data_IF_097113567681
#
_entry.id   IF_097113567681
#
_cell.length_a   1.000
_cell.length_b   1.000
_cell.length_c   1.000
_cell.angle_alpha   90.00
_cell.angle_beta   90.00
_cell.angle_gamma   90.00
#
_symmetry.space_group_name_H-M   'P 1'
#
loop_
_entity.id
_entity.type
_entity.pdbx_description
1 polymer ?
#
# COMPACT_ATOMS: atom_id res chain seq x y z
N UNK A 1 18.54 21.84 2.22
CA UNK A 1 18.38 20.72 1.70
C UNK A 1 17.21 19.85 2.17
N UNK A 2 16.89 20.05 3.62
CA UNK A 2 16.38 19.18 4.42
C UNK A 2 14.60 19.03 4.04
N UNK A 3 14.02 20.37 3.90
CA UNK A 3 12.57 20.32 4.05
C UNK A 3 11.71 19.58 3.18
N UNK A 4 12.21 19.82 1.77
CA UNK A 4 11.01 19.72 0.43
C UNK A 4 11.05 17.97 0.20
N UNK A 5 11.98 17.01 1.03
CA UNK A 5 12.52 15.78 0.57
C UNK A 5 11.54 14.95 1.52
N UNK A 6 11.45 15.58 3.22
CA UNK A 6 10.92 15.46 4.43
C UNK A 6 9.47 15.52 4.01
N UNK A 7 8.97 16.61 2.90
CA UNK A 7 7.37 16.56 2.93
C UNK A 7 7.08 15.92 2.17
N UNK A 8 7.76 15.02 1.03
CA UNK A 8 6.78 14.45 -0.28
C UNK A 8 7.48 12.60 1.00
N UNK A 9 8.09 12.65 1.62
CA UNK A 9 8.22 11.39 2.19
C UNK A 9 7.17 11.34 3.73
N UNK A 10 7.03 12.43 3.43
CA UNK A 10 5.68 12.65 5.16
C UNK A 10 4.14 12.10 4.02
N UNK A 11 4.35 12.67 3.08
CA UNK A 11 2.88 12.36 2.21
C UNK A 11 3.10 10.54 1.81
N UNK A 12 3.74 10.15 1.77
CA UNK A 12 4.45 8.57 0.91
C UNK A 12 4.03 7.56 2.36
N UNK A 13 4.44 8.29 3.18
CA UNK A 13 3.74 7.69 4.81
C UNK A 13 2.45 7.61 5.05
N UNK A 14 2.03 8.96 4.87
CA UNK A 14 0.91 9.57 5.04
C UNK A 14 -0.54 8.20 4.22
N UNK A 15 0.10 7.81 2.98
CA UNK A 15 -0.38 7.15 1.74
C UNK A 15 -0.88 5.65 2.63
N UNK A 16 0.77 5.46 2.96
CA UNK A 16 0.92 3.89 3.46
C UNK A 16 -0.09 3.81 4.34
N UNK A 17 -0.67 4.78 5.47
CA UNK A 17 -1.02 4.84 7.10
C UNK A 17 -2.66 4.82 6.44
N UNK A 18 -2.94 4.95 5.22
CA UNK A 18 -4.63 4.98 4.43
C UNK A 18 -5.18 3.58 4.21
N UNK A 19 -3.81 2.51 3.94
CA UNK A 19 -3.72 0.82 3.74
C UNK A 19 -4.19 0.07 4.55
N UNK A 20 -3.93 0.26 6.12
CA UNK A 20 -5.12 -0.15 7.12
C UNK A 20 -6.62 0.18 7.34
N UNK A 21 -6.77 1.43 6.69
CA UNK A 21 -8.37 2.12 6.79
C UNK A 21 -9.25 1.49 5.21
N UNK A 22 -8.65 0.79 4.40
CA UNK A 22 -9.11 1.05 3.31
C UNK A 22 -10.69 0.06 3.42
N UNK A 23 -11.25 0.00 3.96
CA UNK A 23 -12.65 -0.22 4.35
C UNK A 23 -13.67 0.40 3.25
N UNK A 24 -13.37 1.32 2.68
CA UNK A 24 -13.97 2.21 1.35
C UNK A 24 -13.57 1.61 0.26
N UNK A 25 -14.23 1.19 -0.47
CA UNK A 25 -13.67 0.51 -2.14
C UNK A 25 -13.25 2.50 -2.55
N UNK A 26 -13.43 3.31 -2.31
CA UNK A 26 -12.91 4.71 -2.98
C UNK A 26 -11.41 4.60 -2.18
N UNK A 27 -10.70 4.28 -1.02
CA UNK A 27 -9.66 4.48 -0.97
C UNK A 27 -8.58 4.27 -1.62
N UNK A 28 -8.66 3.50 -2.61
CA UNK A 28 -7.56 3.13 -3.83
C UNK A 28 -7.89 4.79 -4.49
N UNK A 29 -8.83 5.33 -4.97
CA UNK A 29 -9.24 6.25 -5.86
C UNK A 29 -9.01 7.40 -5.07
N UNK A 30 -9.13 7.73 -3.93
CA UNK A 30 -8.35 9.00 -2.92
C UNK A 30 -6.84 8.71 -3.31
N UNK A 31 -6.05 7.80 -2.93
CA UNK A 31 -4.82 7.20 -2.70
C UNK A 31 -4.51 7.87 -4.09
N UNK A 32 -5.02 7.64 -5.85
CA UNK A 32 -4.50 7.80 -6.85
C UNK A 32 -4.74 9.59 -6.89
N UNK A 33 -5.73 10.07 -6.58
CA UNK A 33 -6.04 11.38 -6.06
C UNK A 33 -4.96 12.20 -5.64
N UNK A 34 -4.65 11.81 -4.51
CA UNK A 34 -3.61 12.28 -3.51
C UNK A 34 -2.38 11.91 -4.01
N UNK A 35 -2.08 10.79 -4.50
CA UNK A 35 -0.68 10.75 -5.81
C UNK A 35 -0.55 11.66 -6.50
N UNK A 36 -1.63 12.18 -7.77
CA UNK A 36 -1.51 13.38 -8.36
C UNK A 36 -1.01 14.69 -7.80
N UNK A 37 -2.39 14.86 -7.11
CA UNK A 37 -2.22 16.29 -6.46
C UNK A 37 -0.41 16.56 -5.84
N UNK A 38 0.48 15.35 -4.90
CA UNK A 38 1.40 15.68 -4.73
C UNK A 38 2.44 15.64 -5.51
N UNK A 39 2.07 15.18 -6.66
CA UNK A 39 2.72 15.22 -7.66
C UNK A 39 2.79 16.69 -8.86
N UNK A 40 1.43 17.17 -8.61
CA UNK A 40 0.88 18.06 -9.31
C UNK A 40 1.87 19.47 -8.08
N UNK A 41 1.51 19.55 -7.37
CA UNK A 41 2.06 20.01 -6.61
C UNK A 41 3.95 20.39 -6.36
N UNK A 42 4.66 19.27 -5.90
CA UNK A 42 5.80 19.38 -6.50
C UNK A 42 5.91 19.74 -7.67
N UNK A 43 5.53 19.49 -8.45
CA UNK A 43 5.99 19.79 -9.85
C UNK A 43 5.70 21.63 -10.44
N UNK A 44 5.03 21.77 -9.77
CA UNK A 44 4.41 23.46 -9.92
C UNK A 44 4.99 23.94 -8.68
N UNK A 45 5.66 23.65 -7.69
CA UNK A 45 6.26 24.60 -6.81
C UNK A 45 7.76 24.36 -6.75
N UNK A 46 8.05 23.14 -6.92
CA UNK A 46 9.70 22.81 -7.02
C UNK A 46 10.20 22.39 -8.25
N UNK A 47 10.06 23.12 -9.15
CA UNK A 47 10.11 22.75 -10.57
C UNK A 47 11.85 22.33 -10.61
N UNK A 48 12.50 23.22 -10.21
CA UNK A 48 14.07 22.68 -9.91
C UNK A 48 14.69 21.82 -9.42
N UNK A 49 13.87 20.70 -8.46
CA UNK A 49 14.26 20.23 -7.69
C UNK A 49 13.11 18.78 -7.40
N UNK A 50 12.05 19.23 -8.01
CA UNK A 50 11.27 17.83 -8.15
C UNK A 50 11.72 17.18 -9.16
N UNK A 51 12.31 16.06 -9.95
CA UNK A 51 12.11 15.39 -11.49
C UNK A 51 11.21 14.01 -10.70
N UNK A 52 10.71 13.70 -11.67
CA UNK A 52 9.86 12.81 -12.15
C UNK A 52 11.02 11.07 -12.13
N UNK A 53 11.35 10.66 -12.11
CA UNK A 53 12.16 9.70 -12.10
C UNK A 53 11.26 8.74 -12.61
N UNK A 54 11.17 8.57 -14.02
CA UNK A 54 10.66 7.47 -14.40
C UNK A 54 11.75 6.48 -15.07
N UNK A 55 12.68 7.26 -15.20
CA UNK A 55 13.97 6.19 -16.17
C UNK A 55 14.06 5.14 -15.36
N UNK A 56 14.24 5.28 -14.06
CA UNK A 56 14.43 4.13 -12.91
C UNK A 56 13.09 3.14 -13.04
N UNK A 57 11.97 3.51 -13.40
CA UNK A 57 11.01 2.25 -13.44
C UNK A 57 10.84 1.76 -14.23
N UNK A 58 11.28 1.86 -15.58
CA UNK A 58 11.94 1.02 -17.11
C UNK A 58 10.60 1.11 -18.00
N UNK A 59 10.96 0.05 -19.36
CA UNK A 59 9.86 -0.24 -19.76
C UNK A 59 8.81 -1.01 -19.16
N UNK A 60 8.47 -1.71 -18.50
CA UNK A 60 7.83 -2.82 -17.88
C UNK A 60 6.51 -1.98 -17.68
N UNK A 61 6.15 -1.31 -17.17
CA UNK A 61 4.73 -1.06 -16.56
C UNK A 61 4.12 -0.43 -17.74
N UNK A 62 4.69 0.04 -19.21
CA UNK A 62 4.03 0.61 -20.39
C UNK A 62 3.80 -0.96 -20.74
N UNK A 63 4.38 -2.07 -20.64
CA UNK A 63 3.66 -3.22 -21.47
C UNK A 63 2.76 -3.78 -19.98
N UNK A 64 2.74 -3.67 -18.84
CA UNK A 64 1.40 -3.93 -18.00
C UNK A 64 0.24 -3.30 -18.13
N UNK A 65 0.36 -2.07 -18.43
CA UNK A 65 -0.38 -1.03 -19.00
C UNK A 65 -1.49 -1.17 -20.37
N UNK A 66 -0.37 -1.50 -21.23
CA UNK A 66 -0.88 -2.37 -22.55
C UNK A 66 -1.45 -3.19 -22.54
N UNK A 67 -1.43 -4.41 -21.55
CA UNK A 67 -2.53 -5.78 -21.60
C UNK A 67 -3.36 -5.28 -20.39
N UNK A 68 -3.35 -4.43 -19.32
CA UNK A 68 -4.72 -4.04 -18.65
C UNK A 68 -5.32 -3.11 -19.84
N UNK A 69 -5.17 -2.18 -20.09
CA UNK A 69 -6.29 -1.67 -21.56
C UNK A 69 -6.68 -2.53 -22.62
N UNK A 70 -6.01 -3.37 -23.04
CA UNK A 70 -6.80 -4.86 -24.13
C UNK A 70 -6.84 -5.43 -23.27
N UNK A 71 -7.19 -5.78 -22.39
CA UNK A 71 -7.96 -6.64 -21.46
C UNK A 71 -9.05 -5.73 -20.75
N UNK A 72 -9.00 -4.99 -20.59
CA UNK A 72 -10.80 -3.89 -20.11
C UNK A 72 -11.38 -3.49 -21.66
N UNK A 73 -10.71 -3.36 -22.66
CA UNK A 73 -11.41 -3.42 -23.91
C UNK A 73 -11.65 -4.11 -24.48
N UNK A 74 -11.92 -5.48 -23.92
CA UNK A 74 -12.23 -7.07 -24.77
C UNK A 74 -13.23 -7.93 -23.32
N UNK A 75 -13.49 -6.42 -22.18
CA UNK A 75 -14.20 -7.15 -21.11
C UNK A 75 -15.31 -7.45 -21.43
N UNK A 76 -16.33 -8.25 -21.01
CA UNK A 76 -17.73 -8.54 -21.05
C UNK A 76 -18.36 -7.63 -19.93
N UNK A 77 -17.85 -6.96 -19.03
CA UNK A 77 -18.28 -6.43 -18.35
C UNK A 77 -17.46 -4.90 -17.69
N UNK A 78 -17.79 -4.33 -18.96
CA UNK A 78 -16.69 -2.87 -19.14
C UNK A 78 -15.90 -1.94 -17.53
N UNK A 79 -17.68 -1.87 -17.29
CA UNK A 79 -17.93 -1.02 -15.41
C UNK A 79 -16.98 -1.14 -14.78
N UNK A 80 -16.75 -2.61 -14.38
CA UNK A 80 -16.01 -3.17 -13.79
C UNK A 80 -14.80 -3.64 -13.81
N UNK A 81 -14.31 -3.66 -14.82
CA UNK A 81 -12.76 -3.51 -15.88
C UNK A 81 -12.68 -2.12 -15.53
N UNK A 82 -13.30 -1.14 -15.88
CA UNK A 82 -12.76 0.55 -15.88
C UNK A 82 -12.49 0.56 -13.85
N UNK A 83 -13.08 -0.48 -13.04
CA UNK A 83 -13.17 0.18 -11.80
C UNK A 83 -11.56 -0.41 -11.36
N UNK A 84 -11.28 -1.79 -11.85
CA UNK A 84 -9.92 -2.44 -11.63
C UNK A 84 -8.37 -1.63 -12.69
N UNK A 85 -8.89 -0.68 -13.58
CA UNK A 85 -8.07 0.21 -14.23
C UNK A 85 -7.61 0.82 -13.34
N UNK A 86 -8.65 1.76 -12.70
CA UNK A 86 -8.62 3.17 -11.99
C UNK A 86 -7.40 2.32 -10.69
N UNK A 87 -7.46 1.02 -10.02
CA UNK A 87 -6.98 0.95 -9.44
C UNK A 87 -5.31 0.38 -9.40
N UNK A 88 -5.11 -0.18 -10.86
CA UNK A 88 -3.74 0.21 -11.49
C UNK A 88 -3.83 1.07 -11.38
N UNK A 89 -4.32 2.53 -12.31
CA UNK A 89 -3.09 3.73 -12.13
C UNK A 89 -3.11 3.94 -10.76
N UNK A 90 -3.95 4.22 -9.74
CA UNK A 90 -3.49 4.93 -8.43
C UNK A 90 -2.19 4.15 -7.72
N UNK A 91 -2.07 2.79 -8.06
CA UNK A 91 -0.86 1.81 -7.60
C UNK A 91 0.09 2.46 -8.44
N UNK A 92 0.54 2.53 -9.43
CA UNK A 92 1.53 3.16 -10.47
C UNK A 92 1.77 4.72 -9.85
N UNK A 93 0.83 5.66 -9.60
CA UNK A 93 0.82 7.17 -9.12
C UNK A 93 1.89 6.82 -7.99
N UNK A 94 1.33 5.78 -7.05
CA UNK A 94 2.09 6.02 -6.05
C UNK A 94 3.35 5.06 -6.07
N UNK A 95 3.71 4.08 -6.69
CA UNK A 95 4.97 3.95 -7.20
C UNK A 95 5.78 4.80 -7.45
N UNK A 96 5.32 5.91 -8.41
CA UNK A 96 6.34 7.19 -9.20
C UNK A 96 6.62 8.01 -8.43
N UNK A 97 5.64 8.21 -7.37
CA UNK A 97 5.30 9.06 -6.31
C UNK A 97 6.86 8.81 -5.43
N UNK A 98 6.82 7.16 -4.80
CA UNK A 98 7.95 6.73 -4.17
C UNK A 98 9.14 6.94 -4.89
N UNK A 99 9.40 6.17 -6.06
CA UNK A 99 10.51 6.36 -6.34
C UNK A 99 11.13 7.44 -6.74
N UNK A 100 10.45 8.33 -6.92
CA UNK A 100 10.86 9.89 -6.96
C UNK A 100 10.83 10.36 -5.96
N UNK A 101 10.17 10.48 -4.54
CA UNK A 101 10.81 10.74 -3.14
C UNK A 101 11.92 10.07 -2.48
N UNK A 102 12.22 8.79 -2.73
CA UNK A 102 13.41 8.01 -2.19
C UNK A 102 14.16 8.17 -2.66
N UNK A 103 15.35 9.01 -2.38
CA UNK A 103 16.64 8.90 -3.01
C UNK A 103 17.83 8.67 -2.14
N UNK A 104 17.61 8.25 -0.93
CA UNK A 104 18.66 8.14 -0.17
C UNK A 104 18.13 7.06 0.94
N UNK A 105 19.24 6.50 1.34
CA UNK A 105 19.12 5.07 2.59
C UNK A 105 18.19 5.73 3.67
N UNK A 106 18.53 7.09 4.20
CA UNK A 106 17.57 7.47 5.27
C UNK A 106 16.21 7.18 4.80
N UNK A 107 15.68 7.87 3.54
CA UNK A 107 14.67 8.06 3.02
C UNK A 107 13.98 6.50 3.22
N UNK A 108 14.28 5.56 2.43
CA UNK A 108 14.03 4.44 2.69
C UNK A 108 13.77 4.03 3.86
N UNK A 109 15.06 3.54 4.66
CA UNK A 109 14.56 3.55 6.56
C UNK A 109 13.43 4.13 7.01
N UNK A 110 13.14 5.54 6.30
CA UNK A 110 11.63 6.48 7.17
C UNK A 110 10.22 5.62 6.33
N UNK A 111 10.62 5.45 4.94
CA UNK A 111 9.55 4.48 4.49
C UNK A 111 9.16 3.50 4.64
N UNK A 112 10.08 2.47 5.41
CA UNK A 112 10.27 1.21 6.05
C UNK A 112 9.19 1.40 6.75
N UNK A 113 10.07 2.51 8.43
CA UNK A 113 9.46 2.66 9.58
C UNK A 113 8.21 2.72 9.07
N UNK A 114 7.42 3.68 7.95
CA UNK A 114 6.04 4.15 8.40
C UNK A 114 5.50 2.68 7.68
N UNK A 115 6.32 1.86 6.95
CA UNK A 115 5.20 0.18 6.42
C UNK A 115 5.14 -0.50 8.03
N UNK A 116 6.55 -0.14 8.96
CA UNK A 116 6.48 -1.00 10.20
C UNK A 116 5.24 -0.66 11.30
N UNK A 117 4.71 0.60 10.89
CA UNK A 117 3.94 1.15 12.07
C UNK A 117 2.22 0.71 11.69
N UNK A 118 2.31 0.67 10.54
CA UNK A 118 1.02 0.02 9.36
C UNK A 118 1.15 -1.55 10.08
N UNK A 119 2.29 -2.38 9.99
CA UNK A 119 2.12 -3.64 9.98
C UNK A 119 1.49 -4.26 11.91
N UNK A 120 2.52 -3.00 12.67
CA UNK A 120 2.11 -2.96 14.23
C UNK A 120 0.52 -2.96 14.28
N UNK A 121 -0.13 -1.95 13.34
CA UNK A 121 -1.67 -1.63 14.41
C UNK A 121 -2.32 -2.21 13.78
N UNK A 122 -1.96 -2.30 12.52
CA UNK A 122 -2.50 -4.14 12.00
C UNK A 122 -2.82 -5.28 12.44
N UNK A 123 -1.83 -5.93 12.79
CA UNK A 123 -1.41 -6.98 13.61
C UNK A 123 -1.57 -6.89 14.95
N UNK A 124 -2.03 -5.48 15.86
CA UNK A 124 -2.49 -5.06 17.22
C UNK A 124 -4.08 -5.64 16.69
N UNK A 125 -4.23 -5.05 15.83
CA UNK A 125 -5.97 -5.11 15.53
C UNK A 125 -6.68 -6.15 15.42
N UNK A 126 -5.54 -6.86 14.41
CA UNK A 126 -6.20 -8.26 14.21
C UNK A 126 -5.81 -9.53 15.44
N UNK A 127 -4.82 -9.34 16.47
CA UNK A 127 -5.19 -9.82 17.74
C UNK A 127 -6.06 -9.20 18.34
N UNK A 128 -6.36 -8.24 18.53
CA UNK A 128 -7.98 -7.54 19.26
C UNK A 128 -9.29 -8.14 18.69
N UNK A 129 -9.19 -8.07 17.43
CA UNK A 129 -10.15 -9.40 16.87
C UNK A 129 -10.24 -10.77 17.31
N UNK A 130 -9.06 -11.19 17.30
CA UNK A 130 -8.93 -12.51 17.58
C UNK A 130 -9.43 -12.82 19.07
N UNK A 131 -8.83 -11.88 19.77
CA UNK A 131 -9.41 -12.20 21.36
C UNK A 131 -11.11 -12.18 21.80
N UNK A 132 -11.83 -11.06 21.04
CA UNK A 132 -13.56 -10.95 20.98
C UNK A 132 -13.83 -11.76 20.58
N UNK A 133 -13.27 -12.36 19.51
CA UNK A 133 -14.04 -13.52 18.68
C UNK A 133 -14.47 -13.37 17.30
N UNK A 134 -14.40 -13.88 16.63
CA UNK A 134 -14.67 -13.41 14.88
C UNK A 134 -15.44 -14.24 14.66
N UNK A 135 -16.76 -13.90 14.07
CA UNK A 135 -17.64 -14.28 13.34
C UNK A 135 -17.05 -14.99 12.18
N UNK A 136 -17.80 -16.02 11.60
CA UNK A 136 -17.67 -16.91 10.57
C UNK A 136 -17.96 -16.14 8.83
N UNK A 137 -17.36 -15.53 8.35
CA UNK A 137 -18.11 -15.05 7.04
C UNK A 137 -18.33 -16.18 6.23
N UNK A 138 -19.36 -16.40 6.19
CA UNK A 138 -20.16 -17.76 4.82
C UNK A 138 -19.69 -17.17 3.72
N UNK A 139 -19.40 -15.95 3.19
CA UNK A 139 -18.78 -15.79 1.72
C UNK A 139 -17.53 -16.32 1.44
N UNK A 140 -16.76 -16.56 2.63
CA UNK A 140 -15.29 -17.23 2.62
C UNK A 140 -14.98 -18.43 2.85
N UNK A 141 -16.26 -19.10 3.78
CA UNK A 141 -15.76 -20.43 4.38
C UNK A 141 -17.72 -21.24 4.06
N UNK A 142 -17.81 -22.47 3.37
CA UNK A 142 -18.78 -23.47 3.93
C UNK A 142 -18.72 -23.75 4.95
N UNK A 143 -20.04 -23.38 5.46
CA UNK A 143 -20.25 -23.49 7.09
C UNK A 143 -20.88 -24.74 7.25
N UNK A 144 -21.23 -25.29 5.79
CA UNK A 144 -21.69 -26.88 5.86
C UNK A 144 -20.12 -27.99 6.52
N UNK A 145 -19.28 -27.68 5.79
CA UNK A 145 -18.55 -28.65 6.13
C UNK A 145 -16.82 -28.47 7.07
N UNK A 146 -16.90 -26.99 7.49
CA UNK A 146 -16.26 -25.96 8.35
C UNK A 146 -16.90 -25.81 9.32
N UNK A 147 -18.23 -26.53 10.12
CA UNK A 147 -18.99 -26.74 11.24
C UNK A 147 -17.84 -26.46 12.19
N UNK A 148 -18.27 -25.51 13.23
CA UNK A 148 -17.30 -24.94 14.16
C UNK A 148 -15.68 -24.42 14.38
N UNK A 149 -15.67 -23.86 12.69
CA UNK A 149 -13.93 -23.16 12.38
C UNK A 149 -14.26 -21.69 12.91
N UNK A 150 -13.22 -21.38 14.12
CA UNK A 150 -13.31 -20.11 14.05
C UNK A 150 -13.29 -19.22 13.18
N UNK A 151 -13.95 -18.16 12.95
CA UNK A 151 -13.72 -16.72 12.01
C UNK A 151 -11.89 -16.62 11.94
N UNK A 152 -11.68 -16.42 10.50
CA UNK A 152 -10.75 -15.49 10.27
C UNK A 152 -10.27 -14.39 10.54
N UNK A 153 -8.85 -13.86 10.92
CA UNK A 153 -8.96 -12.39 11.30
C UNK A 153 -8.70 -11.79 10.00
N UNK A 154 -9.19 -10.62 9.97
CA UNK A 154 -8.93 -9.75 9.16
C UNK A 154 -8.54 -8.23 8.80
N UNK A 155 -8.32 -8.14 9.96
CA UNK A 155 -7.46 -6.37 10.34
C UNK A 155 -8.94 -5.47 9.99
N UNK A 156 -8.30 -4.94 9.36
CA UNK A 156 -9.48 -3.49 8.74
C UNK A 156 -9.52 -3.50 7.53
N UNK A 157 -9.06 -4.92 6.60
CA UNK A 157 -8.75 -5.30 5.19
C UNK A 157 -10.25 -6.00 4.61
N UNK A 158 -11.33 -5.84 5.74
CA UNK A 158 -12.64 -6.80 5.33
C UNK A 158 -11.96 -8.12 4.70
N UNK A 159 -11.05 -8.35 4.85
CA UNK A 159 -10.24 -9.71 3.88
C UNK A 159 -9.25 -10.62 4.40
N UNK A 160 -9.38 -11.72 5.07
CA UNK A 160 -8.56 -12.36 5.77
C UNK A 160 -6.81 -12.37 5.16
N UNK A 161 -7.08 -12.85 3.81
CA UNK A 161 -5.89 -12.99 2.39
C UNK A 161 -5.69 -11.39 2.24
N UNK A 162 -5.66 -10.74 2.26
CA UNK A 162 -5.48 -9.04 1.63
C UNK A 162 -4.41 -8.63 3.09
N UNK A 163 -4.87 -8.88 4.29
CA UNK A 163 -4.39 -8.57 5.59
C UNK A 163 -3.49 -9.39 5.60
N UNK A 164 -3.14 -10.73 5.14
CA UNK A 164 -2.33 -11.59 5.14
C UNK A 164 -1.37 -11.44 4.10
N UNK A 165 -1.50 -10.50 2.98
CA UNK A 165 -0.89 -10.43 1.50
C UNK A 165 0.43 -8.51 1.92
N UNK A 166 -0.56 -8.49 3.10
CA UNK A 166 0.16 -7.31 3.35
C UNK A 166 1.06 -7.05 4.11
N UNK A 167 1.36 -7.96 5.31
CA UNK A 167 2.16 -8.61 5.84
C UNK A 167 3.03 -9.31 5.68
N UNK A 168 3.16 -9.90 4.52
CA UNK A 168 4.18 -10.49 3.63
C UNK A 168 4.71 -9.74 2.83
N UNK A 169 3.99 -8.59 2.40
CA UNK A 169 4.86 -7.66 1.85
C UNK A 169 5.36 -6.21 2.20
N UNK A 170 4.88 -6.08 3.58
CA UNK A 170 5.81 -5.35 4.46
C UNK A 170 6.34 -5.44 5.13
N UNK A 171 6.66 -7.04 5.83
CA UNK A 171 7.07 -7.50 7.21
C UNK A 171 8.80 -7.74 6.62
N UNK A 172 9.53 -8.14 5.48
CA UNK A 172 10.45 -7.74 5.40
C UNK A 172 11.15 -6.57 5.16
N UNK A 173 10.58 -5.67 4.79
CA UNK A 173 10.93 -4.26 5.25
C UNK A 173 11.15 -4.12 6.54
N UNK A 174 10.40 -4.28 7.63
CA UNK A 174 10.62 -4.08 8.92
C UNK A 174 11.88 -5.28 9.35
N UNK A 175 11.90 -6.11 8.76
CA UNK A 175 12.81 -6.99 9.28
C UNK A 175 14.50 -6.84 8.85
N UNK A 176 14.33 -6.13 7.76
CA UNK A 176 15.77 -4.99 7.49
C UNK A 176 15.99 -3.96 8.02
N UNK A 177 15.14 -3.29 8.32
CA UNK A 177 15.03 -1.52 9.57
C UNK A 177 15.81 -2.63 10.79
N UNK A 178 14.94 -4.09 11.77
CA UNK A 178 15.27 -4.51 12.81
C UNK A 178 17.11 -5.00 12.89
N UNK A 179 17.67 -5.81 11.45
CA UNK A 179 18.64 -6.19 11.05
C UNK A 179 19.74 -4.74 11.22
N UNK A 180 19.60 -4.19 10.18
CA UNK A 180 20.17 -2.74 9.62
C UNK A 180 20.24 -2.11 11.28
N UNK A 181 19.45 -2.21 12.06
CA UNK A 181 19.60 -0.96 13.60
C UNK A 181 20.81 -1.54 14.17
N UNK A 182 21.21 -0.28 14.67
CA UNK A 182 22.83 -0.23 15.47
C UNK A 182 22.18 -0.44 16.72
N UNK A 183 20.73 -0.13 17.31
CA UNK A 183 20.61 -0.10 18.65
C UNK A 183 19.98 -1.32 18.79
N UNK A 184 19.90 -2.26 19.92
CA UNK A 184 19.48 -3.51 19.86
C UNK A 184 18.34 -3.08 21.12
N UNK A 185 17.84 -2.32 21.19
CA UNK A 185 16.42 -2.18 21.70
C UNK A 185 15.58 -2.50 20.07
N UNK A 186 15.96 -2.04 19.22
CA UNK A 186 15.33 -2.23 17.69
C UNK A 186 15.54 -3.70 17.22
N UNK A 187 15.56 -4.44 18.08
CA UNK A 187 16.15 -5.81 17.70
C UNK A 187 14.57 -6.63 18.57
N UNK A 188 14.66 -5.93 19.22
CA UNK A 188 13.41 -6.16 20.32
C UNK A 188 12.14 -6.77 19.70
#
# INVERSE_FOLDING_TARGET
>A
MGDETAIAESWVIMLLWVIPFSRWNNAYSLMGFAALLILFYAGAMHREKFRLDVANIGFYPVLLFGAIFLAVGFSYVPSESLRFLFYHVSAALCVLVTVSAVRSAEDLKRLAAGGGICVLVSSLYGVYQRIQGVEVNESYVDVTVNAGMPGRVESYFDNPNTFAEVLILLLPLVLALIFCSRHWWSKL
#
